data_IF_158193232848
#
_entry.id   IF_158193232848
#
_cell.length_a   1.000
_cell.length_b   1.000
_cell.length_c   1.000
_cell.angle_alpha   90.00
_cell.angle_beta   90.00
_cell.angle_gamma   90.00
#
_symmetry.space_group_name_H-M   'P 1'
#
loop_
_entity.id
_entity.type
_entity.pdbx_description
1 polymer ?
#
# COMPACT_ATOMS: atom_id res chain seq x y z
N UNK A 1 -26.41 -23.03 -4.18
CA UNK A 1 -27.41 -21.26 -4.13
C UNK A 1 -26.56 -20.93 -2.88
N UNK A 2 -26.27 -21.74 -1.79
CA UNK A 2 -25.77 -21.01 -0.56
C UNK A 2 -24.03 -20.39 -0.61
N UNK A 3 -23.47 -21.12 -1.83
CA UNK A 3 -22.09 -20.70 -2.11
C UNK A 3 -21.72 -19.29 -2.98
N UNK A 4 -22.76 -19.18 -3.51
CA UNK A 4 -23.21 -18.08 -4.38
C UNK A 4 -23.30 -16.38 -3.48
N UNK A 5 -24.42 -17.11 -2.93
CA UNK A 5 -24.35 -16.02 -1.70
C UNK A 5 -23.02 -14.98 -0.78
N UNK A 6 -22.54 -16.59 -0.38
CA UNK A 6 -20.95 -16.36 0.63
C UNK A 6 -20.14 -15.20 -0.14
N UNK A 7 -19.94 -15.60 -1.72
CA UNK A 7 -18.93 -15.22 -2.06
C UNK A 7 -19.67 -13.40 -2.43
N UNK A 8 -20.48 -13.31 -3.10
CA UNK A 8 -21.33 -12.22 -3.26
C UNK A 8 -20.73 -10.93 -2.11
N UNK A 9 -21.24 -11.43 -0.90
CA UNK A 9 -21.09 -10.88 0.39
C UNK A 9 -19.71 -10.54 0.82
N UNK A 10 -18.62 -11.49 0.38
CA UNK A 10 -16.83 -11.33 0.86
C UNK A 10 -16.41 -10.53 -0.17
N UNK A 11 -16.88 -10.39 -1.31
CA UNK A 11 -16.86 -9.16 -2.26
C UNK A 11 -16.94 -7.69 -2.20
N UNK A 12 -18.61 -7.86 -1.42
CA UNK A 12 -18.88 -6.53 -0.95
C UNK A 12 -18.26 -6.10 0.20
N UNK A 13 -17.63 -6.98 1.05
CA UNK A 13 -17.16 -6.61 2.13
C UNK A 13 -15.62 -5.88 1.85
N UNK A 14 -15.02 -6.68 1.09
CA UNK A 14 -13.74 -6.24 0.87
C UNK A 14 -13.61 -5.27 -0.24
N UNK A 15 -14.71 -4.39 -0.62
CA UNK A 15 -14.77 -3.22 -1.16
C UNK A 15 -15.22 -2.06 -0.69
N UNK A 16 -16.00 -2.28 0.46
CA UNK A 16 -16.79 -1.70 1.35
C UNK A 16 -14.85 -1.17 2.30
N UNK A 17 -14.31 -2.31 2.69
CA UNK A 17 -13.07 -1.98 3.56
C UNK A 17 -11.90 -1.06 2.43
N UNK A 18 -11.78 -1.31 1.42
CA UNK A 18 -10.63 -1.19 0.11
C UNK A 18 -11.44 0.87 -0.02
N UNK A 19 -12.60 0.70 0.45
CA UNK A 19 -13.40 2.20 0.14
C UNK A 19 -13.11 2.90 1.72
N UNK A 20 -12.98 2.41 2.80
CA UNK A 20 -13.07 2.57 3.99
C UNK A 20 -11.87 2.92 3.74
N UNK A 21 -10.37 2.60 3.79
CA UNK A 21 -9.25 2.65 3.65
C UNK A 21 -8.65 4.38 3.01
N UNK A 22 -9.69 3.88 1.50
CA UNK A 22 -9.24 5.37 0.58
C UNK A 22 -9.77 6.81 1.26
N UNK A 23 -10.95 6.30 2.04
CA UNK A 23 -11.58 7.57 2.52
C UNK A 23 -10.49 8.47 3.68
N UNK A 24 -9.50 7.87 4.45
CA UNK A 24 -9.21 8.09 5.32
C UNK A 24 -7.48 8.60 4.86
N UNK A 25 -6.86 7.85 3.58
CA UNK A 25 -6.17 8.60 2.88
C UNK A 25 -6.34 9.98 1.82
N UNK A 26 -7.61 10.16 1.66
CA UNK A 26 -7.71 11.08 0.82
C UNK A 26 -8.39 12.37 2.44
N UNK A 27 -8.70 12.03 3.32
CA UNK A 27 -8.59 13.20 4.34
C UNK A 27 -7.38 13.59 4.73
N UNK A 28 -6.36 12.53 4.82
CA UNK A 28 -5.19 12.56 5.68
C UNK A 28 -4.58 14.00 4.55
N UNK A 29 -4.73 13.73 3.22
CA UNK A 29 -3.78 14.21 2.23
C UNK A 29 -4.24 15.29 2.03
N UNK A 30 -5.78 15.74 2.06
CA UNK A 30 -6.34 17.00 2.02
C UNK A 30 -7.60 17.51 3.04
N UNK A 31 -6.60 17.93 4.59
CA UNK A 31 -7.63 17.97 5.48
C UNK A 31 -8.97 19.26 4.67
N UNK A 32 -9.82 19.46 5.39
CA UNK A 32 -10.78 19.97 5.02
C UNK A 32 -11.05 20.36 3.84
N UNK A 33 -10.54 19.43 3.26
CA UNK A 33 -10.93 19.26 1.32
C UNK A 33 -12.46 18.82 0.99
N UNK A 34 -12.67 17.61 2.09
CA UNK A 34 -13.92 16.48 1.32
C UNK A 34 -14.54 17.03 2.07
N UNK A 35 -16.22 16.91 1.62
CA UNK A 35 -17.32 17.08 2.23
C UNK A 35 -17.81 15.85 2.13
N UNK A 36 -19.41 15.63 2.63
CA UNK A 36 -19.64 13.79 2.84
C UNK A 36 -20.49 13.95 0.98
N UNK A 37 -21.34 14.84 0.54
CA UNK A 37 -21.55 14.50 -0.49
C UNK A 37 -20.18 14.65 -1.72
N UNK A 38 -19.39 15.35 -1.66
CA UNK A 38 -17.97 14.96 -2.43
C UNK A 38 -17.56 13.26 -2.64
N UNK A 39 -17.58 12.46 -1.48
CA UNK A 39 -16.91 11.87 -1.34
C UNK A 39 -18.34 10.30 -1.59
N UNK A 40 -19.58 10.82 -1.60
CA UNK A 40 -20.83 10.02 -1.83
C UNK A 40 -20.66 9.94 -3.53
N UNK A 41 -20.18 11.13 -4.39
CA UNK A 41 -20.06 11.29 -5.96
C UNK A 41 -19.07 10.87 -6.45
N UNK A 42 -17.85 10.93 -5.44
CA UNK A 42 -16.29 10.10 -5.56
C UNK A 42 -16.27 8.44 -5.89
N UNK A 43 -17.16 8.19 -4.89
CA UNK A 43 -17.43 6.67 -4.69
C UNK A 43 -18.68 6.34 -5.29
N UNK A 44 -19.66 6.94 -6.19
CA UNK A 44 -20.64 6.19 -6.54
C UNK A 44 -21.48 5.77 -5.84
N UNK A 45 -21.98 6.28 -4.35
CA UNK A 45 -22.73 5.61 -3.29
C UNK A 45 -23.65 6.90 -2.81
N UNK A 46 -24.29 6.36 -2.10
CA UNK A 46 -25.57 7.15 -1.26
C UNK A 46 -24.79 8.44 -0.14
N UNK A 47 -25.18 9.39 0.14
CA UNK A 47 -24.57 9.97 1.68
C UNK A 47 -24.67 9.30 2.39
N UNK A 48 -25.89 8.53 2.60
CA UNK A 48 -26.03 7.60 4.10
C UNK A 48 -25.02 6.74 4.38
N UNK A 49 -24.58 5.87 2.89
CA UNK A 49 -23.44 4.57 2.96
C UNK A 49 -22.29 5.58 3.83
N UNK A 50 -21.86 6.79 2.89
CA UNK A 50 -20.82 7.43 3.18
C UNK A 50 -20.42 7.75 4.72
N UNK A 51 -22.09 8.45 5.06
CA UNK A 51 -22.15 8.32 6.93
C UNK A 51 -21.75 7.42 7.65
N UNK A 52 -22.34 6.06 6.93
CA UNK A 52 -21.93 5.16 8.31
C UNK A 52 -20.59 4.68 8.11
N UNK A 53 -19.85 4.55 7.01
CA UNK A 53 -18.45 4.25 6.37
C UNK A 53 -17.17 6.08 7.29
N UNK A 54 -18.32 6.65 7.65
CA UNK A 54 -17.23 7.58 8.51
C UNK A 54 -17.78 7.64 9.97
N UNK A 55 -18.64 6.46 9.97
CA UNK A 55 -18.83 6.35 11.30
C UNK A 55 -18.08 4.91 12.19
N UNK A 56 -17.92 4.09 11.06
CA UNK A 56 -16.78 3.58 11.32
C UNK A 56 -15.42 3.61 11.41
N UNK A 57 -15.38 4.23 10.73
CA UNK A 57 -13.68 5.04 10.88
C UNK A 57 -13.56 6.12 12.04
N UNK A 58 -14.53 6.66 12.69
CA UNK A 58 -14.51 7.21 14.62
C UNK A 58 -14.81 6.48 15.33
N UNK A 59 -16.08 5.64 14.93
CA UNK A 59 -16.13 4.71 16.11
C UNK A 59 -15.64 3.60 16.38
N UNK A 60 -15.70 2.59 15.21
CA UNK A 60 -15.06 1.75 15.08
C UNK A 60 -13.73 1.37 14.77
N UNK A 61 -12.81 2.12 14.33
CA UNK A 61 -11.51 2.51 14.34
C UNK A 61 -10.63 2.96 15.11
N UNK A 62 -11.43 4.09 15.81
CA UNK A 62 -11.34 4.91 17.10
C UNK A 62 -10.49 6.22 16.55
N UNK A 63 -10.84 6.61 14.97
CA UNK A 63 -9.67 7.70 14.37
C UNK A 63 -10.46 8.84 14.95
N UNK A 64 -9.75 9.89 15.08
CA UNK A 64 -10.27 10.87 15.40
C UNK A 64 -10.87 12.14 14.67
N UNK A 65 -11.73 11.66 14.11
CA UNK A 65 -12.48 12.44 12.74
C UNK A 65 -13.70 13.77 13.02
N UNK A 66 -13.39 14.74 12.45
CA UNK A 66 -13.99 15.90 12.94
C UNK A 66 -14.52 16.27 11.78
N UNK A 67 -15.64 17.22 11.96
CA UNK A 67 -15.72 18.47 10.49
C UNK A 67 -16.36 19.28 11.33
N UNK A 68 -15.80 20.65 10.54
CA UNK A 68 -15.91 22.25 11.12
C UNK A 68 -16.92 22.80 10.26
N UNK A 69 -17.53 22.37 9.19
CA UNK A 69 -18.05 22.59 8.34
C UNK A 69 -17.67 22.88 6.77
N UNK A 70 -16.44 23.37 6.73
CA UNK A 70 -15.46 22.83 5.52
C UNK A 70 -14.99 21.93 5.20
N UNK A 71 -14.74 21.28 6.01
CA UNK A 71 -14.99 19.44 5.53
C UNK A 71 -14.01 18.47 6.62
N UNK A 72 -14.29 17.13 6.49
CA UNK A 72 -13.79 16.27 7.04
C UNK A 72 -11.84 16.49 7.32
N UNK A 73 -11.69 15.92 8.98
CA UNK A 73 -10.31 15.88 8.94
C UNK A 73 -10.28 15.11 10.26
N UNK A 74 -8.74 14.59 10.14
CA UNK A 74 -8.43 14.11 11.46
C UNK A 74 -7.70 14.92 12.21
N UNK A 75 -8.09 15.25 14.18
CA UNK A 75 -7.41 16.16 15.06
C UNK A 75 -6.25 15.78 15.38
N UNK A 76 -5.76 14.58 15.45
CA UNK A 76 -4.26 13.72 15.33
C UNK A 76 -4.41 12.89 14.16
N UNK A 77 -3.04 13.36 13.53
CA UNK A 77 -3.14 11.54 12.43
C UNK A 77 -3.36 10.41 12.46
N UNK A 78 -3.76 9.68 11.94
CA UNK A 78 -4.04 7.90 12.85
C UNK A 78 -2.61 7.71 13.37
N UNK A 79 -2.36 7.55 14.59
CA UNK A 79 -1.39 7.06 15.52
C UNK A 79 -1.96 5.40 15.24
N UNK A 80 -1.34 4.36 14.53
CA UNK A 80 -2.23 2.93 15.03
C UNK A 80 -1.52 2.83 16.60
N UNK A 81 -2.70 2.08 17.44
CA UNK A 81 -2.70 2.26 18.81
C UNK A 81 -1.28 1.10 19.10
N UNK A 82 -0.51 1.74 20.18
CA UNK A 82 0.71 1.16 20.64
C UNK A 82 0.94 0.30 20.22
N UNK A 83 0.97 -1.28 19.82
CA UNK A 83 0.83 -2.54 19.96
C UNK A 83 1.81 -2.78 20.72
N UNK A 84 1.94 -3.48 21.60
CA UNK A 84 3.25 -4.41 22.37
C UNK A 84 3.35 -5.74 21.27
N UNK A 85 5.05 -5.27 20.95
CA UNK A 85 5.33 -6.76 20.37
C UNK A 85 6.65 -7.44 21.44
N UNK A 86 6.82 -8.62 21.52
CA UNK A 86 7.59 -9.55 22.11
C UNK A 86 8.69 -9.26 21.38
N UNK A 87 10.35 -9.76 21.82
CA UNK A 87 11.08 -9.32 21.25
C UNK A 87 11.48 -10.05 20.14
N UNK A 88 10.72 -11.53 19.68
CA UNK A 88 10.71 -12.30 18.38
C UNK A 88 9.81 -11.62 17.53
N UNK A 89 8.96 -11.27 17.91
CA UNK A 89 7.78 -10.37 16.60
C UNK A 89 8.63 -9.38 16.25
N UNK A 90 9.22 -8.58 16.99
CA UNK A 90 9.89 -7.44 16.60
C UNK A 90 10.99 -7.83 15.67
N UNK A 91 11.49 -9.10 15.87
CA UNK A 91 12.21 -9.17 14.88
C UNK A 91 12.18 -9.99 13.89
N UNK A 92 11.20 -10.82 13.78
CA UNK A 92 10.28 -11.03 12.56
C UNK A 92 9.78 -9.86 11.63
N UNK A 93 9.52 -8.78 12.38
CA UNK A 93 9.05 -7.88 11.60
C UNK A 93 10.11 -7.02 10.65
N UNK A 94 10.92 -6.65 12.01
CA UNK A 94 11.65 -6.02 11.17
C UNK A 94 13.07 -6.41 10.62
N UNK A 95 13.47 -7.76 10.45
CA UNK A 95 14.05 -8.22 9.20
C UNK A 95 13.03 -8.86 7.59
N UNK A 96 11.44 -8.82 7.94
CA UNK A 96 10.94 -8.70 6.94
C UNK A 96 10.51 -7.12 5.94
N UNK A 97 10.78 -5.99 6.92
CA UNK A 97 10.80 -4.72 6.58
C UNK A 97 12.01 -4.69 5.90
N UNK A 98 13.45 -4.99 6.32
CA UNK A 98 14.79 -4.59 5.83
C UNK A 98 14.32 -5.42 3.97
N UNK A 99 14.11 -6.73 4.39
CA UNK A 99 14.09 -7.87 3.35
C UNK A 99 13.19 -6.96 2.14
N UNK A 100 12.02 -6.36 2.46
CA UNK A 100 11.01 -5.71 1.65
C UNK A 100 11.33 -4.33 0.99
N UNK A 101 12.86 -3.89 1.88
CA UNK A 101 13.36 -2.50 1.41
C UNK A 101 14.37 -2.97 0.22
N UNK A 102 15.03 -3.89 0.29
CA UNK A 102 15.81 -4.51 -0.53
C UNK A 102 15.14 -4.79 -1.97
N UNK A 103 13.95 -4.69 -2.22
CA UNK A 103 13.30 -4.88 -3.68
C UNK A 103 12.97 -3.58 -4.17
N UNK A 104 13.57 -4.13 -5.16
CA UNK A 104 13.79 -2.44 -6.24
C UNK A 104 11.62 -1.98 -6.17
N UNK A 105 11.70 -1.02 -6.04
CA UNK A 105 10.63 -0.13 -5.96
C UNK A 105 9.89 0.16 -4.79
N UNK A 106 10.49 -0.69 -4.03
CA UNK A 106 9.58 -0.96 -3.00
C UNK A 106 10.32 0.44 -1.36
N UNK A 107 11.17 0.44 -1.91
CA UNK A 107 12.18 1.54 -0.87
C UNK A 107 11.36 3.03 -0.57
N UNK A 108 10.77 2.92 0.04
CA UNK A 108 10.03 4.04 0.16
C UNK A 108 10.43 4.77 1.91
N UNK A 109 10.42 6.75 2.06
CA UNK A 109 10.53 7.34 3.43
C UNK A 109 9.97 6.85 4.56
N UNK A 110 8.73 6.39 4.20
CA UNK A 110 7.26 5.78 4.91
C UNK A 110 7.72 4.30 5.76
N UNK A 111 8.60 3.15 5.08
CA UNK A 111 9.12 2.09 5.19
C UNK A 111 10.88 2.29 5.90
N UNK A 112 11.79 3.37 5.40
CA UNK A 112 12.64 4.15 6.49
C UNK A 112 11.77 4.12 7.31
N UNK A 113 10.95 4.99 8.08
CA UNK A 113 10.31 5.69 9.67
C UNK A 113 10.12 4.28 10.06
N UNK A 114 9.16 3.59 8.85
CA UNK A 114 8.89 2.02 9.88
C UNK A 114 9.97 0.75 10.31
N UNK A 115 11.04 0.88 9.79
CA UNK A 115 11.94 0.13 10.09
C UNK A 115 12.79 1.07 11.10
N UNK A 116 12.79 2.14 11.21
CA UNK A 116 13.63 2.76 12.56
C UNK A 116 13.12 2.93 13.70
N UNK A 117 11.74 2.72 13.49
CA UNK A 117 10.70 2.55 14.63
C UNK A 117 10.78 1.54 15.24
N UNK A 118 10.79 0.34 14.51
CA UNK A 118 11.10 -1.13 14.81
C UNK A 118 12.39 -1.48 15.56
N UNK A 119 12.99 -0.74 15.06
CA UNK A 119 15.36 -0.49 15.65
C UNK A 119 14.98 -0.24 17.10
N UNK A 120 14.11 0.52 17.07
CA UNK A 120 14.04 1.37 18.62
C UNK A 120 13.15 0.61 19.84
N UNK A 121 12.40 -0.81 18.77
CA UNK A 121 12.63 -1.73 20.02
C UNK A 121 13.66 -2.37 20.75
N UNK A 122 14.95 -2.66 20.15
CA UNK A 122 15.94 -3.34 20.58
C UNK A 122 16.83 -2.72 21.21
N UNK A 123 17.50 -3.35 22.63
CA UNK A 123 18.76 -2.26 22.71
C UNK A 123 19.78 -1.99 21.98
N UNK A 124 20.30 -0.86 22.28
CA UNK A 124 21.61 -0.12 21.21
C UNK A 124 22.50 -1.61 20.81
N UNK A 125 23.13 -2.05 21.89
CA UNK A 125 24.15 -3.18 21.33
C UNK A 125 23.42 -4.28 20.56
N UNK A 126 22.47 -4.62 20.35
CA UNK A 126 21.95 -5.29 19.41
C UNK A 126 21.73 -4.61 17.76
N UNK A 127 22.08 -3.59 17.79
CA UNK A 127 21.28 -2.56 16.58
C UNK A 127 23.00 -2.95 15.04
N UNK A 128 24.09 -3.18 15.92
CA UNK A 128 24.87 -3.07 15.14
C UNK A 128 25.09 -4.41 14.00
N UNK A 129 25.17 -5.61 14.93
CA UNK A 129 24.40 -7.30 14.42
C UNK A 129 23.36 -7.32 13.63
N UNK A 130 21.97 -6.53 13.93
CA UNK A 130 21.08 -6.83 13.24
C UNK A 130 21.50 -5.66 11.84
N UNK A 131 22.10 -4.32 11.28
CA UNK A 131 22.17 -3.64 10.43
C UNK A 131 23.57 -4.39 9.66
N UNK A 132 24.57 -5.59 9.82
CA UNK A 132 25.44 -6.23 9.67
C UNK A 132 24.26 -7.63 8.75
N UNK A 133 23.46 -7.93 9.87
CA UNK A 133 22.49 -9.10 9.07
C UNK A 133 21.81 -8.39 7.49
N UNK A 134 21.40 -7.29 7.76
CA UNK A 134 20.85 -6.87 6.57
C UNK A 134 21.70 -6.32 5.58
N UNK A 135 22.61 -6.16 5.62
CA UNK A 135 23.97 -6.10 4.35
C UNK A 135 24.12 -7.48 3.59
N UNK A 136 23.93 -8.40 4.86
CA UNK A 136 24.11 -10.05 4.06
C UNK A 136 22.63 -10.50 3.14
N UNK A 137 21.83 -9.64 3.45
CA UNK A 137 20.38 -9.79 2.34
C UNK A 137 21.21 -9.41 1.36
N UNK A 138 20.71 -10.14 -0.18
CA UNK A 138 21.14 -10.21 -1.39
C UNK A 138 20.11 -9.20 -2.05
N UNK A 139 21.17 -7.78 -1.81
CA UNK A 139 20.81 -6.35 -2.82
C UNK A 139 20.95 -7.24 -3.80
N UNK A 140 19.92 -7.76 -4.76
CA UNK A 140 19.73 -8.23 -6.15
C UNK A 140 20.38 -7.34 -6.77
N UNK A 141 21.85 -7.48 -7.32
CA UNK A 141 22.73 -6.72 -7.96
C UNK A 141 21.93 -6.64 -9.32
N UNK A 142 22.03 -5.02 -9.48
CA UNK A 142 22.34 -4.38 -11.09
C UNK A 142 20.98 -4.96 -11.48
N UNK A 143 19.53 -3.96 -11.82
CA UNK A 143 19.31 -3.66 -12.82
C UNK A 143 18.32 -2.17 -12.67
N UNK A 144 19.39 -1.03 -12.88
CA UNK A 144 18.52 0.17 -12.49
C UNK A 144 17.07 0.01 -13.65
N UNK A 145 17.73 -0.33 -14.76
CA UNK A 145 16.68 -0.53 -15.71
C UNK A 145 14.83 -1.26 -15.20
N UNK A 146 15.41 -1.99 -14.54
CA UNK A 146 14.17 -2.69 -13.33
C UNK A 146 13.61 -1.72 -12.60
N UNK A 147 14.05 -0.91 -12.29
CA UNK A 147 13.32 0.24 -11.00
C UNK A 147 12.96 1.24 -11.61
N UNK A 148 13.51 1.79 -12.74
CA UNK A 148 12.91 2.67 -13.80
C UNK A 148 11.74 2.16 -14.07
N UNK A 149 11.54 0.65 -14.78
CA UNK A 149 10.62 0.57 -15.51
C UNK A 149 9.25 -0.06 -14.34
N UNK A 150 9.71 -0.01 -13.31
CA UNK A 150 8.94 0.00 -11.90
C UNK A 150 7.81 0.99 -11.86
N UNK A 151 9.03 1.95 -11.51
CA UNK A 151 8.64 3.51 -11.22
C UNK A 151 7.43 3.77 -11.93
N UNK A 152 7.73 3.89 -14.10
CA UNK A 152 7.37 4.16 -14.46
C UNK A 152 5.71 3.26 -14.70
N UNK A 153 5.89 1.81 -14.54
CA UNK A 153 4.51 1.15 -14.49
C UNK A 153 3.64 1.77 -13.15
N UNK A 154 4.30 1.73 -11.86
CA UNK A 154 3.45 2.19 -10.84
C UNK A 154 2.62 3.52 -11.30
N UNK A 155 3.71 4.70 -11.66
CA UNK A 155 2.91 5.97 -11.57
C UNK A 155 2.18 5.77 -12.96
N UNK A 156 2.04 5.08 -14.08
CA UNK A 156 1.13 4.75 -14.95
C UNK A 156 -0.30 3.83 -14.71
N UNK A 157 -0.21 3.24 -13.53
CA UNK A 157 -1.30 2.67 -12.80
C UNK A 157 -1.78 3.65 -11.98
N UNK A 158 -1.57 4.49 -11.37
CA UNK A 158 -1.99 5.88 -10.78
C UNK A 158 -2.53 6.40 -11.07
N UNK A 159 -1.64 7.42 -12.52
CA UNK A 159 -2.78 8.36 -13.27
C UNK A 159 -3.53 7.43 -14.32
N UNK A 160 -3.42 6.29 -14.53
CA UNK A 160 -4.85 5.54 -15.41
C UNK A 160 -4.45 5.55 -16.94
N UNK A 161 -2.60 5.88 -17.10
CA UNK A 161 -2.32 5.62 -17.84
C UNK A 161 -1.48 4.46 -19.33
N UNK A 162 -2.36 4.45 -20.54
CA UNK A 162 -1.53 3.18 -21.24
C UNK A 162 0.11 3.53 -20.92
N UNK A 163 0.73 2.18 -21.15
CA UNK A 163 1.81 2.30 -21.24
C UNK A 163 2.52 1.34 -22.49
N UNK A 164 4.04 1.63 -22.95
CA UNK A 164 4.12 0.80 -24.06
C UNK A 164 5.18 0.53 -24.25
N UNK A 165 5.02 -0.60 -24.33
CA UNK A 165 6.35 -2.00 -23.95
C UNK A 165 6.64 -2.63 -25.43
N UNK A 166 8.34 -3.05 -25.22
CA UNK A 166 8.65 -4.23 -26.22
C UNK A 166 8.47 -5.58 -25.10
N UNK A 167 8.23 -6.46 -25.88
CA UNK A 167 7.53 -8.17 -25.02
C UNK A 167 8.17 -9.26 -25.97
N UNK A 168 9.42 -9.44 -25.43
CA UNK A 168 10.44 -10.82 -25.65
C UNK A 168 8.95 -11.69 -25.80
N UNK A 169 9.00 -12.89 -26.78
CA UNK A 169 8.19 -13.68 -26.53
C UNK A 169 9.12 -14.89 -26.14
N UNK A 170 8.73 -15.80 -25.24
CA UNK A 170 9.68 -16.67 -25.21
C UNK A 170 11.00 -17.13 -23.93
N UNK A 171 11.41 -17.82 -23.26
CA UNK A 171 12.56 -17.74 -22.13
C UNK A 171 13.77 -17.76 -22.81
N UNK A 172 13.91 -17.42 -24.13
CA UNK A 172 15.31 -17.30 -24.90
C UNK A 172 15.66 -16.15 -25.94
N UNK A 173 14.94 -15.00 -25.88
CA UNK A 173 15.01 -13.90 -26.98
C UNK A 173 14.13 -14.53 -27.97
N UNK A 174 13.17 -14.97 -27.95
CA UNK A 174 12.26 -14.91 -29.27
C UNK A 174 11.80 -13.50 -29.81
N UNK A 175 10.86 -13.46 -30.70
CA UNK A 175 10.53 -12.26 -31.79
C UNK A 175 9.93 -11.36 -30.50
N UNK A 176 10.41 -10.24 -31.01
CA UNK A 176 9.93 -8.50 -29.57
C UNK A 176 8.32 -8.08 -30.83
N UNK A 177 7.42 -8.35 -29.62
CA UNK A 177 6.63 -7.27 -29.84
C UNK A 177 6.29 -6.36 -29.21
N UNK A 178 5.74 -5.35 -29.83
CA UNK A 178 5.74 -4.12 -29.61
C UNK A 178 4.01 -4.03 -29.09
N UNK A 179 3.65 -3.48 -27.96
CA UNK A 179 2.41 -3.39 -27.18
C UNK A 179 1.69 -2.01 -26.66
N UNK A 180 0.72 -2.04 -26.52
CA UNK A 180 -0.31 -1.00 -25.77
C UNK A 180 -0.42 -1.46 -25.13
N UNK A 181 -0.34 -1.24 -23.28
CA UNK A 181 -1.47 -2.17 -22.47
C UNK A 181 -1.81 -1.62 -21.42
N UNK A 182 -3.03 -1.47 -20.67
CA UNK A 182 -3.48 -0.71 -19.84
C UNK A 182 -3.35 -1.63 -18.44
N UNK A 183 -2.33 -0.68 -17.73
CA UNK A 183 -1.74 -1.61 -16.86
C UNK A 183 -2.63 -1.77 -15.71
N UNK A 184 -3.35 -2.96 -15.21
CA UNK A 184 -4.46 -3.50 -14.06
C UNK A 184 -3.71 -3.78 -12.79
N UNK A 185 -2.57 -4.39 -12.66
CA UNK A 185 -2.12 -4.94 -11.62
C UNK A 185 -0.30 -5.05 -11.21
N UNK A 186 0.34 -4.78 -10.71
CA UNK A 186 1.86 -5.31 -10.66
C UNK A 186 2.00 -5.60 -9.44
N UNK A 187 2.51 -6.92 -9.70
CA UNK A 187 2.90 -7.91 -8.45
C UNK A 187 4.29 -8.61 -8.53
N UNK A 188 5.08 -8.99 -7.79
CA UNK A 188 6.12 -9.61 -7.18
C UNK A 188 5.18 -11.47 -7.43
N UNK A 189 6.07 -11.78 -8.28
CA UNK A 189 5.85 -13.28 -8.42
C UNK A 189 7.23 -14.04 -8.81
N UNK A 190 7.50 -15.24 -7.97
CA UNK A 190 8.55 -15.56 -7.42
C UNK A 190 9.89 -14.67 -7.21
N UNK A 191 10.78 -15.09 -9.09
CA UNK A 191 11.94 -14.24 -8.87
C UNK A 191 11.75 -12.92 -10.03
N UNK A 192 10.22 -13.19 -10.44
CA UNK A 192 9.92 -11.82 -11.51
C UNK A 192 9.05 -11.19 -11.13
N UNK A 193 9.08 -9.67 -11.41
CA UNK A 193 7.24 -9.17 -11.58
C UNK A 193 6.57 -9.46 -12.76
N UNK A 194 5.12 -9.28 -12.33
CA UNK A 194 4.20 -9.48 -13.59
C UNK A 194 3.60 -8.29 -13.34
N UNK A 195 3.20 -7.69 -14.63
CA UNK A 195 2.26 -6.63 -14.96
C UNK A 195 0.86 -7.51 -15.47
N UNK A 196 0.29 -7.13 -15.22
CA UNK A 196 -1.37 -7.60 -15.43
C UNK A 196 -2.22 -6.55 -16.03
#
# INVERSE_FOLDING_TARGET
MLEQLRGSTRAQETRRIARILEIIQLISDRPRHWKRKMLADKFEISERQIQKDLSVIRHGLRLPLENDGDGYYFTRLPGLPTVSYTFNEALALLLAARMAQAIPGVNSAELAAAIARLEALFPEEFLPLLRQSADRLPRSAKAPHRQEMLTLLHRALAERRRVRIIYAIGAKGGEESERVVEPYHIMPYVRSWQLI
#
